data_IF_243150639972
#
_entry.id   IF_243150639972
#
_cell.length_a   1.000
_cell.length_b   1.000
_cell.length_c   1.000
_cell.angle_alpha   90.00
_cell.angle_beta   90.00
_cell.angle_gamma   90.00
#
_symmetry.space_group_name_H-M   'P 1'
#
loop_
_entity.id
_entity.type
_entity.pdbx_description
1 polymer ?
#
# COMPACT_ATOMS: atom_id res chain seq x y z
N UNK A 1 0.36 13.69 13.93
CA UNK A 1 0.85 12.81 13.31
C UNK A 1 0.66 12.20 14.36
N UNK A 2 -0.15 11.17 13.30
CA UNK A 2 -0.38 9.59 13.54
C UNK A 2 0.72 8.31 13.69
N UNK A 3 0.85 7.27 14.50
CA UNK A 3 0.90 6.18 14.54
C UNK A 3 0.66 5.02 13.90
N UNK A 4 0.96 4.91 12.84
CA UNK A 4 0.62 3.60 11.95
C UNK A 4 0.74 2.32 11.91
N UNK A 5 0.14 1.28 12.12
CA UNK A 5 0.15 -0.25 11.81
C UNK A 5 -0.06 -0.51 10.56
N UNK A 6 1.20 -0.66 9.43
CA UNK A 6 0.10 -0.67 8.09
C UNK A 6 0.84 -2.48 7.90
N UNK A 7 -0.78 -3.39 7.44
CA UNK A 7 -0.36 -4.29 6.86
C UNK A 7 -0.79 -4.90 5.45
N UNK A 8 0.30 -5.33 5.36
CA UNK A 8 0.04 -6.06 3.22
C UNK A 8 -0.96 -7.41 3.78
N UNK A 9 -1.75 -7.59 2.79
CA UNK A 9 -2.64 -8.66 2.74
C UNK A 9 -2.06 -9.86 2.37
N UNK A 10 -2.05 -10.90 3.24
CA UNK A 10 -1.30 -12.16 2.68
C UNK A 10 -1.91 -13.09 1.31
N UNK A 11 -3.15 -12.15 0.72
CA UNK A 11 -3.34 -11.82 -0.91
C UNK A 11 -2.79 -12.14 -1.78
N UNK A 12 -1.86 -11.10 -1.33
CA UNK A 12 -1.11 -10.72 -2.35
C UNK A 12 0.67 -11.15 -2.00
N UNK A 13 1.46 -11.07 -1.25
CA UNK A 13 2.70 -11.48 -0.61
C UNK A 13 2.61 -13.35 -0.68
N UNK A 14 1.54 -14.25 -0.61
CA UNK A 14 1.84 -15.38 0.68
C UNK A 14 2.07 -15.54 2.00
N UNK A 15 2.57 -14.06 2.77
CA UNK A 15 2.39 -13.89 3.77
C UNK A 15 2.34 -12.80 4.20
N UNK A 16 1.99 -12.78 5.76
CA UNK A 16 1.22 -11.01 6.29
C UNK A 16 2.71 -10.52 6.52
N UNK A 17 3.51 -8.89 5.76
CA UNK A 17 3.68 -7.96 6.89
C UNK A 17 3.47 -6.88 6.92
N UNK A 18 3.88 -6.41 8.24
CA UNK A 18 3.29 -6.03 9.45
C UNK A 18 4.88 -4.66 9.67
N UNK A 19 4.14 -3.37 9.17
CA UNK A 19 5.20 -2.36 9.54
C UNK A 19 4.78 -1.59 10.04
N UNK A 20 5.55 -0.74 10.90
CA UNK A 20 5.29 0.88 11.57
C UNK A 20 5.84 1.94 10.55
N UNK A 21 4.91 2.65 10.62
CA UNK A 21 5.16 4.17 10.04
C UNK A 21 4.21 5.50 10.66
N UNK A 22 4.42 6.89 10.12
CA UNK A 22 3.99 7.58 10.85
C UNK A 22 3.74 8.77 9.50
N UNK A 23 2.03 9.14 9.66
CA UNK A 23 1.67 9.89 8.97
C UNK A 23 0.97 11.00 9.65
N UNK A 24 1.69 12.23 9.02
CA UNK A 24 0.66 14.04 8.92
C UNK A 24 -1.02 13.82 9.27
N UNK A 25 -1.57 12.87 8.86
CA UNK A 25 -3.14 12.88 8.41
C UNK A 25 -3.56 11.23 8.29
N UNK A 26 -4.73 10.73 8.91
CA UNK A 26 -5.80 9.64 8.61
C UNK A 26 -5.41 9.39 7.12
N UNK A 27 -5.02 8.11 6.22
CA UNK A 27 -5.14 8.01 4.89
C UNK A 27 -6.23 7.56 4.87
N UNK A 28 -6.77 7.69 3.85
CA UNK A 28 -7.86 7.47 3.08
C UNK A 28 -7.86 6.46 2.14
N UNK A 29 -9.49 5.32 1.69
CA UNK A 29 -9.33 4.31 1.47
C UNK A 29 -9.14 4.99 0.10
N UNK A 30 -8.40 4.08 -0.98
CA UNK A 30 -8.00 3.91 -1.82
C UNK A 30 -6.66 5.24 -2.56
N UNK A 31 -6.34 5.50 -1.46
CA UNK A 31 -4.69 6.44 -1.52
C UNK A 31 -3.51 5.55 -2.18
N UNK A 32 -3.03 6.15 -2.88
CA UNK A 32 -1.54 5.64 -3.21
C UNK A 32 -0.35 6.38 -2.44
N UNK A 33 0.77 5.48 -1.90
CA UNK A 33 1.32 5.76 -0.85
C UNK A 33 3.07 5.29 -1.71
N UNK A 34 3.69 5.90 -1.08
CA UNK A 34 5.40 4.98 -1.01
C UNK A 34 5.42 4.57 0.47
N UNK A 35 5.73 3.12 0.28
CA UNK A 35 5.70 2.33 1.12
C UNK A 35 7.53 2.01 1.65
N UNK A 36 7.79 1.24 2.37
CA UNK A 36 9.18 0.64 2.75
C UNK A 36 9.73 0.31 1.10
N UNK A 37 11.30 0.16 1.19
CA UNK A 37 11.76 -0.56 -0.06
C UNK A 37 11.37 0.09 -1.72
N UNK A 38 10.58 0.99 -1.61
CA UNK A 38 10.48 2.06 -2.93
C UNK A 38 9.10 1.57 -3.43
N UNK A 39 8.30 0.53 -2.76
CA UNK A 39 7.13 0.09 -2.68
C UNK A 39 6.25 0.92 -3.04
N UNK A 40 4.81 1.02 -4.45
CA UNK A 40 4.06 1.83 -3.87
C UNK A 40 2.46 0.42 -4.14
N UNK A 41 2.26 1.32 -2.72
CA UNK A 41 0.88 0.84 -1.94
C UNK A 41 0.04 1.64 -2.16
N UNK A 42 -1.54 0.75 -2.08
CA UNK A 42 -2.84 1.27 -2.31
C UNK A 42 -3.27 0.74 -0.63
N UNK A 43 -4.10 1.87 -0.14
CA UNK A 43 -4.89 1.63 1.02
C UNK A 43 -5.98 1.29 0.25
N UNK A 44 -6.57 -0.01 1.12
CA UNK A 44 -7.27 -0.75 1.18
C UNK A 44 -9.04 -0.52 2.16
N UNK A 45 -8.18 -0.31 3.49
CA UNK A 45 -9.03 0.06 4.62
C UNK A 45 -8.08 0.52 5.55
N UNK A 46 -9.17 1.73 6.30
CA UNK A 46 -8.49 1.96 7.51
C UNK A 46 -9.27 1.53 8.60
N UNK A 47 -8.67 1.33 10.34
CA UNK A 47 -9.30 1.33 11.73
C UNK A 47 -8.46 2.83 12.31
N UNK A 48 -9.11 3.52 12.65
CA UNK A 48 -8.27 4.23 13.84
C UNK A 48 -8.87 4.37 15.01
N UNK A 49 -8.04 4.53 15.74
CA UNK A 49 -8.08 4.46 17.61
C UNK A 49 -7.79 6.03 17.85
N UNK A 50 -8.98 6.71 17.98
CA UNK A 50 -8.92 7.96 18.27
C UNK A 50 -7.94 8.43 19.70
N UNK A 51 -8.05 7.47 20.65
CA UNK A 51 -7.43 7.95 22.05
C UNK A 51 -5.95 7.28 21.88
N UNK A 52 -5.08 6.76 21.37
CA UNK A 52 -4.13 6.40 20.82
C UNK A 52 -3.48 7.25 19.61
N UNK A 53 -4.49 8.01 19.17
CA UNK A 53 -3.80 8.50 17.96
C UNK A 53 -2.97 7.38 16.73
N UNK A 54 -3.47 6.31 16.74
CA UNK A 54 -3.39 4.74 16.17
C UNK A 54 -4.27 4.81 15.16
N UNK A 55 -3.54 3.97 13.73
CA UNK A 55 -4.44 3.89 12.85
C UNK A 55 -4.23 2.20 12.21
N UNK A 56 -4.36 1.83 12.47
CA UNK A 56 -4.42 0.30 11.74
C UNK A 56 -4.92 0.68 9.80
N UNK A 57 -3.91 -0.03 8.96
CA UNK A 57 -4.15 0.42 7.61
C UNK A 57 -3.70 -1.31 6.97
N UNK A 58 -5.14 -1.50 5.95
CA UNK A 58 -4.51 -2.16 5.28
C UNK A 58 -4.57 -1.90 4.15
N UNK A 59 -3.48 -2.65 3.45
CA UNK A 59 -2.40 -2.09 1.85
C UNK A 59 -2.65 -3.51 1.03
N UNK A 60 -2.75 -3.20 -0.17
CA UNK A 60 -1.93 -3.72 -1.35
C UNK A 60 -0.87 -3.53 -2.05
N UNK A 61 0.18 -4.05 -3.04
CA UNK A 61 0.81 -3.38 -3.83
C UNK A 61 -0.52 -2.37 -4.76
N UNK A 62 0.18 -2.14 -5.14
CA UNK A 62 -0.27 -0.74 -6.40
C UNK A 62 0.53 -1.04 -7.49
N UNK A 63 0.27 -2.38 -8.15
CA UNK A 63 0.68 -2.79 -9.27
C UNK A 63 0.39 -2.03 -10.25
N UNK A 64 1.22 -1.38 -10.97
CA UNK A 64 1.01 -0.79 -12.34
C UNK A 64 1.05 -1.81 -13.10
N UNK A 65 -0.56 -2.27 -13.57
CA UNK A 65 -0.04 -2.93 -14.47
C UNK A 65 -0.02 -1.70 -15.91
N UNK A 66 1.56 -2.05 -16.01
CA UNK A 66 1.91 -1.95 -17.29
C UNK A 66 2.10 -2.86 -18.17
N UNK A 67 0.70 -2.91 -19.00
CA UNK A 67 0.66 -3.64 -19.63
C UNK A 67 1.96 -3.71 -20.82
N UNK A 68 2.65 -3.86 -21.01
CA UNK A 68 3.86 -4.07 -21.61
C UNK A 68 3.31 -5.36 -23.09
N UNK A 69 3.02 -4.46 -23.68
CA UNK A 69 2.40 -4.53 -25.15
C UNK A 69 4.15 -4.39 -25.21
N UNK A 70 4.46 -5.46 -25.41
CA UNK A 70 6.32 -5.97 -26.25
C UNK A 70 5.77 -7.35 -26.63
N UNK A 71 5.16 -7.20 -28.22
CA UNK A 71 4.66 -7.76 -29.06
C UNK A 71 4.47 -7.06 -29.94
N UNK A 72 5.00 -6.51 -31.11
CA UNK A 72 5.84 -7.14 -32.14
C UNK A 72 6.87 -6.01 -32.56
N UNK A 73 8.34 -6.33 -32.22
CA UNK A 73 8.86 -5.56 -33.61
C UNK A 73 8.68 -6.46 -34.76
N UNK A 74 7.49 -6.29 -35.67
CA UNK A 74 7.97 -6.75 -36.86
C UNK A 74 8.65 -5.77 -37.99
N UNK A 75 10.24 -5.91 -37.68
CA UNK A 75 11.38 -5.16 -38.25
C UNK A 75 11.32 -5.95 -39.41
N UNK A 76 11.32 -5.11 -41.22
CA UNK A 76 11.32 -5.40 -42.35
C UNK A 76 9.85 -5.81 -43.25
#
# INVERSE_FOLDING_TARGET
MYKAIVILSKEFLGDQKLFEMEFDSIPQTGQIFKGLDNQIWQVDNYTLYPDAKKVIIKVRPYFFFKNKRRLNNVNN
#
